data_IF_725476367081
#
_entry.id   IF_725476367081
#
_cell.length_a   1.000
_cell.length_b   1.000
_cell.length_c   1.000
_cell.angle_alpha   90.00
_cell.angle_beta   90.00
_cell.angle_gamma   90.00
#
_symmetry.space_group_name_H-M   'P 1'
#
loop_
_entity.id
_entity.type
_entity.pdbx_description
1 polymer ?
#
# COMPACT_ATOMS: atom_id res chain seq x y z
N UNK A 1 -21.57 1.68 -3.20
CA UNK A 1 -20.11 2.24 -3.12
C UNK A 1 -20.27 3.43 -2.00
N UNK A 2 -20.28 3.37 -0.60
CA UNK A 2 -20.00 4.27 0.03
C UNK A 2 -18.36 4.12 1.31
N UNK A 3 -18.33 5.72 1.53
CA UNK A 3 -17.08 5.92 2.23
C UNK A 3 -17.31 6.41 4.20
N UNK A 4 -16.55 5.82 5.04
CA UNK A 4 -17.02 6.06 6.15
C UNK A 4 -15.63 6.24 7.02
N UNK A 5 -15.81 6.83 8.11
CA UNK A 5 -14.64 6.85 8.65
C UNK A 5 -14.09 5.43 9.38
N UNK A 6 -12.92 5.35 9.83
CA UNK A 6 -11.98 4.64 10.33
C UNK A 6 -12.34 4.54 11.52
N UNK A 7 -12.60 3.37 12.24
CA UNK A 7 -12.66 3.07 13.51
C UNK A 7 -11.26 2.72 14.73
N UNK A 8 -11.61 3.25 15.80
CA UNK A 8 -10.36 3.37 16.67
C UNK A 8 -8.94 1.75 16.51
N UNK A 9 -9.72 0.41 16.27
CA UNK A 9 -9.06 -0.46 16.35
C UNK A 9 -8.19 -0.52 14.88
N UNK A 10 -8.95 0.01 13.32
CA UNK A 10 -8.42 0.13 12.69
C UNK A 10 -6.99 0.95 12.73
N UNK A 11 -7.54 2.45 13.38
CA UNK A 11 -5.88 3.37 13.23
C UNK A 11 -5.04 2.77 14.62
N UNK A 12 -5.06 1.79 15.10
CA UNK A 12 -4.01 1.58 16.00
C UNK A 12 -3.31 0.35 15.49
N UNK A 13 -4.18 -0.23 14.56
CA UNK A 13 -3.60 -1.35 13.35
C UNK A 13 -2.90 -0.72 12.68
N UNK A 14 -3.28 0.76 11.80
CA UNK A 14 -2.12 1.60 10.90
C UNK A 14 -0.70 1.47 11.92
N UNK A 15 -1.12 2.39 13.38
CA UNK A 15 0.16 2.88 13.91
C UNK A 15 1.11 1.60 14.26
N UNK A 16 0.38 0.60 14.46
CA UNK A 16 1.60 -0.62 14.68
C UNK A 16 2.15 -0.99 13.21
N UNK A 17 1.72 -0.80 11.94
CA UNK A 17 2.02 -1.34 10.73
C UNK A 17 3.33 -0.30 10.28
N UNK A 18 2.81 1.40 10.51
CA UNK A 18 3.68 1.95 10.65
C UNK A 18 5.12 2.19 11.46
N UNK A 19 5.11 1.41 12.78
CA UNK A 19 5.92 1.35 13.47
C UNK A 19 6.84 0.47 12.73
N UNK A 20 6.08 -0.82 12.22
CA UNK A 20 7.01 -1.91 11.75
C UNK A 20 7.54 -1.82 10.38
N UNK A 21 6.86 -0.72 9.68
CA UNK A 21 7.89 -0.44 8.13
C UNK A 21 8.35 0.14 8.90
N UNK A 22 8.76 1.61 9.74
CA UNK A 22 9.64 2.18 10.14
C UNK A 22 11.22 1.33 10.40
N UNK A 23 10.72 0.21 11.36
CA UNK A 23 11.92 -0.90 11.96
C UNK A 23 12.41 -1.59 10.94
N UNK A 24 11.57 -1.58 9.61
CA UNK A 24 11.85 -2.07 8.36
C UNK A 24 12.91 -0.98 7.09
N UNK A 25 12.68 0.34 7.99
CA UNK A 25 13.41 1.25 7.02
C UNK A 25 12.73 1.69 5.77
N UNK A 26 11.51 1.27 6.12
CA UNK A 26 10.55 1.56 5.26
C UNK A 26 9.73 3.22 5.36
N UNK A 27 10.39 4.26 5.12
CA UNK A 27 10.27 5.72 5.25
C UNK A 27 10.60 6.12 4.44
N UNK A 28 10.10 7.67 4.30
CA UNK A 28 10.04 8.86 3.22
C UNK A 28 8.89 8.92 2.71
N UNK A 29 8.82 9.84 1.68
CA UNK A 29 7.64 10.07 0.65
C UNK A 29 7.21 9.25 0.01
N UNK A 30 5.99 9.29 -1.42
CA UNK A 30 5.50 8.34 -1.93
C UNK A 30 6.01 7.66 -2.73
N UNK A 31 6.94 8.53 -3.25
CA UNK A 31 7.94 7.72 -4.36
C UNK A 31 9.21 6.87 -3.57
N UNK A 32 9.46 7.59 -2.79
CA UNK A 32 10.89 6.79 -2.05
C UNK A 32 10.15 5.16 -1.85
N UNK A 33 8.93 5.15 -1.10
CA UNK A 33 8.34 4.13 -0.54
C UNK A 33 7.89 3.33 -1.92
N UNK A 34 7.76 3.71 -3.21
CA UNK A 34 7.29 2.89 -3.92
C UNK A 34 8.59 2.40 -4.86
N UNK A 35 9.53 3.49 -5.20
CA UNK A 35 11.15 3.11 -5.88
C UNK A 35 11.46 1.76 -4.74
N UNK A 36 12.04 1.91 -3.63
CA UNK A 36 11.95 0.59 -2.18
C UNK A 36 11.34 -0.73 -2.38
N UNK A 37 10.05 -0.39 -2.91
CA UNK A 37 9.09 -1.60 -2.95
C UNK A 37 9.74 -2.17 -4.42
N UNK A 38 9.59 -1.61 -5.45
CA UNK A 38 10.33 -2.37 -6.93
C UNK A 38 11.52 -2.72 -6.44
N UNK A 39 12.27 -2.63 -5.55
CA UNK A 39 13.59 -3.53 -5.31
C UNK A 39 13.34 -4.83 -4.67
N UNK A 40 11.70 -4.75 -4.16
CA UNK A 40 11.28 -5.73 -3.48
C UNK A 40 10.73 -6.80 -4.76
N UNK A 41 9.92 -6.28 -5.19
CA UNK A 41 9.30 -6.54 -6.53
C UNK A 41 10.04 -7.28 -7.52
N UNK A 42 11.26 -6.56 -7.64
CA UNK A 42 12.47 -7.07 -8.73
C UNK A 42 12.90 -8.28 -8.04
N UNK A 43 12.76 -8.67 -6.95
CA UNK A 43 13.25 -10.03 -6.10
C UNK A 43 12.94 -10.61 -6.14
N UNK A 44 11.71 -10.44 -5.42
CA UNK A 44 10.44 -11.77 -5.87
C UNK A 44 10.19 -12.14 -7.12
N UNK A 45 10.06 -11.39 -7.98
CA UNK A 45 9.86 -12.03 -9.43
C UNK A 45 10.74 -13.04 -10.01
N UNK A 46 12.28 -12.70 -9.64
CA UNK A 46 13.43 -13.13 -9.87
C UNK A 46 13.49 -14.71 -9.08
N UNK A 47 12.88 -14.54 -8.30
CA UNK A 47 12.84 -15.65 -7.04
C UNK A 47 12.01 -16.89 -7.71
N UNK A 48 12.97 -18.21 -7.46
CA UNK A 48 12.41 -19.50 -7.69
C UNK A 48 10.64 -19.74 -7.13
N UNK A 49 9.67 -20.48 -7.80
CA UNK A 49 8.74 -20.65 -7.82
C UNK A 49 8.60 -20.99 -5.97
N UNK A 50 9.11 -21.95 -5.74
CA UNK A 50 9.13 -22.59 -3.81
C UNK A 50 9.41 -21.06 -3.16
N UNK A 51 9.81 -20.31 -3.48
CA UNK A 51 10.42 -19.36 -2.53
C UNK A 51 9.38 -18.50 -2.98
N UNK A 52 8.54 -17.89 -3.84
CA UNK A 52 7.71 -17.72 -4.65
C UNK A 52 6.41 -17.85 -3.39
N UNK A 53 6.38 -18.99 -3.39
CA UNK A 53 5.56 -19.73 -2.42
C UNK A 53 5.18 -19.28 -1.13
N UNK A 54 6.53 -19.37 0.03
CA UNK A 54 6.49 -19.18 0.84
C UNK A 54 6.47 -17.66 1.23
N UNK A 55 6.38 -16.58 0.21
CA UNK A 55 7.24 -15.12 0.29
C UNK A 55 5.83 -14.81 1.07
N UNK A 56 6.06 -13.47 2.22
CA UNK A 56 4.92 -13.13 2.61
C UNK A 56 3.90 -12.21 1.99
N UNK A 57 3.43 -12.54 0.77
CA UNK A 57 2.87 -11.48 0.22
C UNK A 57 1.93 -10.10 0.82
N UNK A 58 1.13 -10.83 1.31
CA UNK A 58 -0.05 -10.23 2.58
C UNK A 58 0.38 -9.52 3.56
N UNK A 59 1.76 -9.65 4.00
CA UNK A 59 2.22 -8.92 5.43
C UNK A 59 3.02 -7.87 4.63
N UNK A 60 3.87 -8.40 3.40
CA UNK A 60 4.61 -7.23 2.46
C UNK A 60 3.44 -6.11 1.85
N UNK A 61 2.61 -6.29 1.15
CA UNK A 61 1.60 -5.64 1.02
C UNK A 61 1.11 -4.69 2.20
N UNK A 62 0.73 -5.23 3.37
CA UNK A 62 0.16 -4.62 4.45
C UNK A 62 1.36 -3.36 4.94
N UNK A 63 2.42 -3.47 4.98
CA UNK A 63 3.06 -2.63 5.38
C UNK A 63 3.35 -2.10 4.64
N UNK A 64 4.03 -2.12 3.35
CA UNK A 64 4.27 -1.27 2.53
C UNK A 64 2.93 -0.37 1.64
N UNK A 65 2.07 -0.87 1.63
CA UNK A 65 0.72 0.12 1.36
C UNK A 65 0.44 0.57 2.87
N UNK A 66 0.26 0.72 3.72
CA UNK A 66 0.07 1.49 4.63
C UNK A 66 0.96 2.64 5.04
N UNK A 67 2.42 2.29 4.79
CA UNK A 67 3.54 3.63 4.64
C UNK A 67 3.31 4.50 3.53
N UNK A 68 2.66 3.59 2.75
CA UNK A 68 2.63 4.42 1.06
C UNK A 68 1.47 5.33 1.36
N UNK A 69 0.24 4.88 2.10
CA UNK A 69 -0.96 5.42 2.19
C UNK A 69 -0.78 6.58 3.60
N UNK A 70 0.20 6.30 4.33
CA UNK A 70 0.79 7.31 5.36
C UNK A 70 1.26 8.62 4.84
N UNK A 71 2.35 8.30 3.71
CA UNK A 71 3.06 9.38 2.98
C UNK A 71 1.70 10.18 2.21
N UNK A 72 0.59 9.41 1.73
CA UNK A 72 -0.25 10.26 1.10
C UNK A 72 -1.11 11.15 1.49
N UNK A 73 -1.19 10.85 2.94
CA UNK A 73 -2.04 11.53 4.48
C UNK A 73 -0.98 12.35 4.75
N UNK A 74 0.21 13.10 4.75
CA UNK A 74 0.89 13.46 5.54
C UNK A 74 1.46 14.74 4.27
N UNK A 75 1.42 14.23 3.11
CA UNK A 75 2.29 14.88 2.07
C UNK A 75 1.15 15.70 1.36
N UNK A 76 0.11 15.11 1.13
CA UNK A 76 -0.84 15.35 0.01
C UNK A 76 -2.53 15.49 0.02
N UNK A 77 -2.65 15.66 1.42
CA UNK A 77 -4.00 15.87 2.09
C UNK A 77 -5.31 14.70 1.72
N UNK A 78 -4.72 13.82 1.54
CA UNK A 78 -5.80 12.54 1.70
C UNK A 78 -6.16 12.41 3.37
N UNK A 79 -7.12 10.99 3.75
CA UNK A 79 -7.32 10.86 4.87
C UNK A 79 -8.05 9.38 4.85
N UNK A 80 -8.17 8.18 5.56
CA UNK A 80 -7.94 7.13 5.94
C UNK A 80 -9.26 7.16 6.17
N UNK A 81 -10.10 6.34 5.35
CA UNK A 81 -11.12 5.77 5.05
C UNK A 81 -11.30 4.45 4.68
N UNK A 82 -12.95 3.83 5.23
CA UNK A 82 -13.06 2.30 5.07
C UNK A 82 -13.91 2.67 3.63
N UNK A 83 -13.90 1.77 2.55
CA UNK A 83 -14.91 1.64 1.48
C UNK A 83 -15.61 0.54 1.53
N UNK A 84 -16.75 1.04 1.26
CA UNK A 84 -17.97 -0.09 1.28
C UNK A 84 -18.38 -0.55 -0.59
N UNK A 85 -18.13 -1.44 -0.79
CA UNK A 85 -18.47 -1.82 -2.15
C UNK A 85 -18.98 -3.05 -2.23
N UNK A 86 -19.57 -3.45 -3.31
CA UNK A 86 -20.22 -5.43 -3.78
C UNK A 86 -19.24 -5.85 -3.90
N UNK A 87 -18.12 -5.74 -3.59
CA UNK A 87 -17.45 -6.66 -3.23
C UNK A 87 -16.34 -6.81 -2.07
N UNK A 88 -16.88 -5.88 -1.09
CA UNK A 88 -16.30 -5.90 0.42
C UNK A 88 -16.03 -4.74 1.11
N UNK A 89 -14.94 -5.00 1.57
CA UNK A 89 -14.42 -3.37 2.61
C UNK A 89 -13.09 -3.51 2.74
N UNK A 90 -12.33 -1.94 2.00
CA UNK A 90 -11.17 -1.73 1.35
C UNK A 90 -10.71 -0.80 2.66
N UNK A 91 -9.56 -0.69 2.82
CA UNK A 91 -8.74 0.33 3.83
C UNK A 91 -8.54 1.19 2.45
N UNK A 92 -8.77 2.67 2.56
CA UNK A 92 -8.80 3.47 1.52
C UNK A 92 -7.55 4.44 2.10
N UNK A 93 -7.03 5.21 1.39
CA UNK A 93 -6.76 6.82 1.27
C UNK A 93 -7.61 7.80 0.41
N UNK A 94 -8.56 8.51 1.25
CA UNK A 94 -9.29 9.22 0.68
C UNK A 94 -9.14 11.20 0.59
N UNK A 95 -8.86 11.63 -0.97
CA UNK A 95 -8.48 13.20 -0.90
C UNK A 95 -10.62 13.16 -1.21
N UNK A 96 -11.14 13.03 -2.28
CA UNK A 96 -12.46 12.95 -2.79
C UNK A 96 -13.20 11.85 -3.31
N UNK A 97 -14.54 11.35 -3.52
CA UNK A 97 -14.70 10.06 -3.58
C UNK A 97 -14.36 10.02 -5.23
N UNK A 98 -13.93 10.71 -5.49
CA UNK A 98 -13.22 10.50 -7.45
C UNK A 98 -11.87 10.38 -7.15
N UNK A 99 -11.17 10.91 -6.32
CA UNK A 99 -9.75 10.76 -5.71
C UNK A 99 -9.55 9.74 -4.83
N UNK A 100 -9.56 8.35 -4.80
CA UNK A 100 -8.91 7.62 -3.56
C UNK A 100 -8.44 6.56 -4.62
N UNK A 101 -7.66 5.59 -3.26
CA UNK A 101 -6.51 4.78 -3.68
C UNK A 101 -6.81 3.77 -2.59
N UNK A 102 -6.53 2.42 -2.92
CA UNK A 102 -6.19 1.52 -1.90
C UNK A 102 -5.29 0.91 -1.92
N UNK A 103 -4.21 1.54 -1.27
CA UNK A 103 -2.60 1.10 -1.23
C UNK A 103 -2.16 0.05 -1.00
N UNK A 104 -3.29 -0.75 -0.04
CA UNK A 104 -2.07 -2.18 0.39
C UNK A 104 -3.03 -3.01 -0.91
N UNK A 105 -4.23 -2.64 -1.61
CA UNK A 105 -4.17 -3.94 -2.94
C UNK A 105 -3.64 -3.33 -3.85
N UNK A 106 -3.10 -2.25 -4.27
CA UNK A 106 -2.65 -1.65 -5.18
C UNK A 106 -1.16 -1.97 -5.34
N UNK A 107 -0.39 -2.58 -4.09
CA UNK A 107 1.07 -3.07 -3.58
C UNK A 107 0.82 -4.30 -3.71
N UNK A 108 -0.42 -5.02 -3.16
CA UNK A 108 -0.23 -6.27 -3.79
C UNK A 108 -0.46 -6.89 -4.78
N UNK A 109 -1.61 -6.31 -5.44
CA UNK A 109 -1.67 -6.45 -7.30
C UNK A 109 -0.42 -6.47 -8.04
N UNK A 110 1.16 -5.62 -7.34
CA UNK A 110 2.29 -5.74 -8.08
C UNK A 110 2.51 -7.05 -8.38
N UNK A 111 2.63 -8.07 -7.19
CA UNK A 111 3.13 -9.36 -7.05
C UNK A 111 2.27 -10.08 -8.15
N UNK A 112 1.19 -9.68 -9.54
CA UNK A 112 0.58 -10.32 -10.34
C UNK A 112 1.81 -9.41 -11.48
N UNK A 113 2.57 -8.85 -11.20
CA UNK A 113 3.25 -8.20 -12.80
C UNK A 113 4.30 -9.07 -13.08
N UNK A 114 4.39 -8.72 -14.23
CA UNK A 114 5.05 -9.76 -14.82
C UNK A 114 6.63 -8.94 -14.89
N UNK A 115 6.80 -7.49 -14.81
CA UNK A 115 7.61 -6.72 -14.60
C UNK A 115 7.46 -5.70 -13.40
N UNK A 116 8.95 -5.22 -12.76
CA UNK A 116 8.62 -3.67 -11.98
C UNK A 116 8.48 -2.85 -12.74
N UNK A 117 8.33 -1.37 -11.83
CA UNK A 117 7.78 0.07 -12.24
C UNK A 117 6.51 0.28 -12.08
N UNK A 118 5.24 -0.44 -12.19
CA UNK A 118 4.06 -0.44 -12.49
C UNK A 118 3.41 0.48 -10.89
N UNK A 119 4.03 0.34 -9.38
CA UNK A 119 3.60 1.11 -8.62
C UNK A 119 4.01 2.66 -8.72
N UNK A 120 5.61 2.47 -9.03
CA UNK A 120 6.46 4.14 -9.13
C UNK A 120 5.29 4.96 -10.54
N UNK A 121 5.50 4.03 -11.11
CA UNK A 121 4.31 4.43 -12.54
C UNK A 121 2.97 5.22 -12.09
N UNK A 122 2.19 4.64 -11.14
CA UNK A 122 0.83 4.91 -10.72
C UNK A 122 1.03 5.53 -9.66
N UNK A 123 2.15 5.80 -8.84
CA UNK A 123 2.30 7.22 -8.02
C UNK A 123 2.66 8.38 -8.85
N UNK A 124 3.24 8.22 -9.70
CA UNK A 124 3.65 9.24 -10.81
C UNK A 124 2.24 10.06 -11.45
N UNK A 125 1.49 8.80 -11.73
CA UNK A 125 0.04 9.43 -12.44
C UNK A 125 -1.00 10.06 -11.33
N UNK A 126 -0.76 9.25 -10.81
CA UNK A 126 -1.88 9.68 -9.00
C UNK A 126 -1.65 11.01 -8.33
N UNK A 127 -0.60 11.51 -8.27
CA UNK A 127 -0.18 12.94 -7.65
C UNK A 127 -0.30 14.10 -8.67
#
# INVERSE_FOLDING_TARGET
MAFADIDASTRSQIETDLLEAAARGITGDATAIAESFEAVITEYLASDPDLKRSFPRGETARIYGTALGDALVREHGFSWKLLHDDYGTDLVVMQTPERYTAPIVVVDSRFEDDEPGKLTAFIKQFL
#
